data_IF_721108741223
#
_entry.id   IF_721108741223
#
_cell.length_a   1.000
_cell.length_b   1.000
_cell.length_c   1.000
_cell.angle_alpha   90.00
_cell.angle_beta   90.00
_cell.angle_gamma   90.00
#
_symmetry.space_group_name_H-M   'P 1'
#
loop_
_entity.id
_entity.type
_entity.pdbx_description
1 polymer ?
#
# COMPACT_ATOMS: atom_id res chain seq x y z
N UNK A 1 -5.49 3.61 15.99
CA UNK A 1 -5.83 1.81 16.36
C UNK A 1 -7.10 2.10 15.76
N UNK A 2 -8.23 2.61 15.86
CA UNK A 2 -9.62 2.45 15.85
C UNK A 2 -9.88 2.67 13.97
N UNK A 3 -9.53 3.42 13.75
CA UNK A 3 -9.48 4.18 12.28
C UNK A 3 -8.82 2.94 11.32
N UNK A 4 -7.93 2.28 11.72
CA UNK A 4 -7.59 1.51 11.21
C UNK A 4 -8.46 0.20 10.75
N UNK A 5 -8.67 -0.23 12.19
CA UNK A 5 -10.01 -1.26 12.10
C UNK A 5 -11.66 -1.14 11.32
N UNK A 6 -11.84 0.43 11.64
CA UNK A 6 -13.04 0.79 10.70
C UNK A 6 -12.56 0.54 9.27
N UNK A 7 -11.46 1.02 9.19
CA UNK A 7 -11.09 0.85 7.25
C UNK A 7 -10.63 -0.37 6.65
N UNK A 8 -10.68 -1.34 7.52
CA UNK A 8 -10.42 -2.70 7.44
C UNK A 8 -11.75 -3.50 7.50
N UNK A 9 -12.80 -2.99 8.06
CA UNK A 9 -14.22 -3.23 7.97
C UNK A 9 -14.92 -2.34 7.09
N UNK A 10 -14.96 -1.47 6.65
CA UNK A 10 -15.34 -0.74 5.23
C UNK A 10 -14.48 -1.78 4.19
N UNK A 11 -13.19 -2.51 4.17
CA UNK A 11 -13.03 -2.94 2.78
C UNK A 11 -13.48 -4.65 3.08
N UNK A 12 -14.59 -4.91 3.86
CA UNK A 12 -14.81 -6.38 4.44
C UNK A 12 -14.26 -7.36 5.51
N UNK A 13 -13.68 -6.72 6.39
CA UNK A 13 -13.23 -7.33 7.40
C UNK A 13 -14.47 -7.51 8.65
N UNK A 14 -14.54 -8.34 9.07
CA UNK A 14 -15.68 -8.62 10.03
C UNK A 14 -15.93 -7.94 11.36
N UNK A 15 -17.19 -6.72 11.97
CA UNK A 15 -16.94 -5.77 12.41
C UNK A 15 -17.30 -5.96 13.94
N UNK A 16 -16.71 -7.48 14.22
CA UNK A 16 -16.61 -7.95 15.82
C UNK A 16 -14.78 -7.23 16.03
N UNK A 17 -13.62 -7.13 15.28
CA UNK A 17 -13.00 -6.64 15.46
C UNK A 17 -12.55 -5.37 15.86
N UNK A 18 -13.39 -4.55 16.17
CA UNK A 18 -13.51 -3.12 16.03
C UNK A 18 -14.41 -3.13 18.05
N UNK A 19 -14.43 -4.43 18.84
CA UNK A 19 -14.70 -4.56 20.16
C UNK A 19 -14.11 -5.77 20.77
N UNK A 20 -13.44 -6.38 19.83
CA UNK A 20 -12.53 -8.12 20.39
C UNK A 20 -11.20 -7.07 21.24
N UNK A 21 -10.80 -7.60 22.16
CA UNK A 21 -9.81 -7.16 23.12
C UNK A 21 -8.57 -7.87 22.52
N UNK A 22 -8.54 -9.08 21.76
CA UNK A 22 -7.56 -9.80 20.68
C UNK A 22 -7.93 -9.80 19.27
N UNK A 23 -8.64 -8.66 18.62
CA UNK A 23 -9.11 -8.54 17.14
C UNK A 23 -8.56 -9.27 16.02
N UNK A 24 -8.36 -10.22 15.61
CA UNK A 24 -8.22 -10.98 14.73
C UNK A 24 -9.45 -10.85 13.17
N UNK A 25 -8.84 -11.08 11.79
CA UNK A 25 -9.67 -11.09 10.49
C UNK A 25 -9.57 -12.17 10.38
N UNK A 26 -8.50 -13.49 10.42
CA UNK A 26 -8.22 -14.51 9.68
C UNK A 26 -7.74 -14.43 8.52
N UNK A 27 -6.63 -15.93 7.96
CA UNK A 27 -5.84 -15.85 7.22
C UNK A 27 -7.08 -15.88 5.79
N UNK A 28 -8.22 -16.45 6.19
CA UNK A 28 -8.89 -16.74 4.34
C UNK A 28 -9.75 -15.20 4.03
N UNK A 29 -9.82 -14.78 4.88
CA UNK A 29 -10.82 -13.58 4.96
C UNK A 29 -9.82 -12.24 4.55
N UNK A 30 -8.45 -11.95 5.08
CA UNK A 30 -7.63 -11.14 4.75
C UNK A 30 -6.85 -10.76 3.18
N UNK A 31 -7.05 -11.97 2.58
CA UNK A 31 -6.60 -11.72 0.73
C UNK A 31 -8.02 -10.91 -0.10
N UNK A 32 -8.87 -10.90 0.27
CA UNK A 32 -10.39 -10.43 -0.17
C UNK A 32 -10.44 -8.77 1.06
N UNK A 33 -9.92 -8.55 1.85
CA UNK A 33 -10.16 -7.30 2.38
C UNK A 33 -8.69 -6.43 1.77
N UNK A 34 -7.84 -7.14 1.56
CA UNK A 34 -6.75 -5.95 0.61
C UNK A 34 -6.89 -6.42 -0.56
N UNK A 35 -7.82 -7.31 -1.41
CA UNK A 35 -8.32 -6.70 -2.61
C UNK A 35 -9.18 -5.84 -2.90
N UNK A 36 -9.88 -5.63 -1.71
CA UNK A 36 -10.90 -4.71 -1.70
C UNK A 36 -10.53 -2.86 -1.24
N UNK A 37 -9.46 -3.19 -0.51
CA UNK A 37 -8.78 -1.69 -0.38
C UNK A 37 -7.90 -1.18 -1.27
N UNK A 38 -7.47 -2.35 -2.40
CA UNK A 38 -6.84 -1.87 -3.25
C UNK A 38 -7.64 -1.57 -4.68
N UNK A 39 -9.00 -2.16 -4.55
CA UNK A 39 -10.14 -1.85 -5.53
C UNK A 39 -10.08 0.11 -5.60
N UNK A 40 -10.42 0.35 -4.11
CA UNK A 40 -10.37 1.58 -3.65
C UNK A 40 -9.49 2.86 -3.85
N UNK A 41 -7.70 2.44 -3.62
CA UNK A 41 -7.26 3.01 -4.16
C UNK A 41 -6.67 3.22 -5.97
N UNK A 42 -7.47 2.18 -6.47
CA UNK A 42 -7.46 2.04 -7.97
C UNK A 42 -8.82 3.35 -8.43
N UNK A 43 -9.73 3.26 -8.03
CA UNK A 43 -10.87 4.12 -7.74
C UNK A 43 -10.55 5.75 -7.57
N UNK A 44 -9.58 5.57 -6.85
CA UNK A 44 -9.01 6.87 -6.58
C UNK A 44 -7.91 7.73 -7.36
N UNK A 45 -8.14 7.03 -8.46
CA UNK A 45 -6.76 6.84 -9.17
C UNK A 45 -5.66 6.72 -9.09
N UNK A 46 -5.28 5.82 -8.00
CA UNK A 46 -3.51 5.78 -7.25
C UNK A 46 -3.35 4.28 -8.39
N UNK A 47 -2.14 4.43 -8.15
CA UNK A 47 -1.84 2.74 -9.42
C UNK A 47 -0.59 1.78 -8.51
N UNK A 48 -1.02 0.36 -8.84
CA UNK A 48 -0.82 -0.62 -8.07
C UNK A 48 0.15 -1.76 -9.18
N UNK A 49 1.29 -1.99 -8.98
CA UNK A 49 2.26 -1.95 -10.04
C UNK A 49 2.72 -3.89 -9.38
N UNK A 50 1.94 -4.72 -9.07
CA UNK A 50 2.49 -6.23 -8.74
C UNK A 50 3.79 -6.59 -9.60
N UNK A 51 4.60 -7.68 -8.78
CA UNK A 51 6.17 -8.18 -9.78
C UNK A 51 6.81 -7.19 -10.09
N UNK A 52 6.59 -5.76 -9.42
CA UNK A 52 7.76 -4.96 -9.65
C UNK A 52 8.46 -4.19 -8.99
N UNK A 53 9.68 -5.27 -8.62
CA UNK A 53 10.65 -4.96 -7.27
C UNK A 53 11.49 -3.52 -8.02
N UNK A 54 11.37 -2.86 -6.97
CA UNK A 54 12.27 -1.32 -6.68
C UNK A 54 13.86 -1.94 -6.88
N UNK A 55 14.65 -1.39 -7.77
CA UNK A 55 16.37 -1.82 -7.38
C UNK A 55 17.17 -0.53 -7.09
N UNK A 56 16.42 0.77 -7.74
CA UNK A 56 17.30 2.08 -7.36
C UNK A 56 16.47 3.25 -6.98
N UNK A 57 17.27 4.19 -6.95
CA UNK A 57 16.28 5.51 -6.59
C UNK A 57 16.93 6.48 -7.52
N UNK A 58 15.87 7.36 -7.91
CA UNK A 58 16.32 8.60 -8.74
C UNK A 58 16.81 10.09 -7.68
N UNK A 59 17.69 9.81 -7.74
CA UNK A 59 18.34 11.12 -7.13
C UNK A 59 18.68 11.99 -7.84
N UNK A 60 17.95 13.09 -7.67
CA UNK A 60 18.30 14.52 -8.08
C UNK A 60 19.88 15.22 -8.38
N UNK A 61 19.63 16.09 -9.33
CA UNK A 61 21.66 16.47 -9.46
C UNK A 61 22.07 17.33 -8.56
N UNK A 62 21.76 17.99 -7.71
CA UNK A 62 22.38 18.08 -6.25
C UNK A 62 22.68 17.38 -5.43
N UNK A 63 22.03 16.01 -5.32
CA UNK A 63 22.12 14.73 -4.70
C UNK A 63 21.63 15.08 -3.05
N UNK A 64 20.47 15.95 -3.13
CA UNK A 64 19.66 16.36 -1.94
C UNK A 64 18.29 15.27 -1.82
N UNK A 65 17.96 15.54 -2.95
CA UNK A 65 16.17 14.72 -3.31
C UNK A 65 16.59 13.36 -3.95
N UNK A 66 15.19 12.54 -3.30
CA UNK A 66 14.69 11.44 -4.27
C UNK A 66 13.15 11.84 -4.82
N UNK A 67 13.88 11.75 -6.54
CA UNK A 67 12.71 12.25 -7.25
C UNK A 67 11.87 11.05 -7.56
N UNK A 68 12.38 9.53 -7.50
CA UNK A 68 11.43 8.51 -7.95
C UNK A 68 12.11 7.26 -7.47
N UNK A 69 11.91 5.76 -8.50
CA UNK A 69 12.22 4.90 -7.95
C UNK A 69 12.72 4.01 -9.95
N UNK A 70 13.31 3.52 -9.55
CA UNK A 70 13.81 2.19 -11.12
C UNK A 70 13.68 0.94 -10.87
N UNK A 71 12.62 0.10 -11.58
CA UNK A 71 12.27 -1.28 -11.12
C UNK A 71 13.32 -1.93 -11.53
N UNK A 72 13.67 -3.29 -10.79
CA UNK A 72 14.34 -4.56 -12.30
C UNK A 72 14.44 -4.44 -13.69
N UNK A 73 12.96 -4.18 -14.16
CA UNK A 73 12.85 -3.93 -15.79
C UNK A 73 13.26 -2.50 -16.06
N UNK A 74 14.03 -1.72 -15.27
CA UNK A 74 13.90 -0.78 -16.38
C UNK A 74 13.19 0.64 -16.35
N UNK A 75 11.88 0.29 -15.38
CA UNK A 75 10.69 1.27 -15.54
C UNK A 75 10.99 2.54 -14.24
N UNK A 76 11.37 3.79 -14.95
CA UNK A 76 10.99 4.75 -13.99
C UNK A 76 9.77 5.54 -13.58
N UNK A 77 9.35 5.21 -12.19
CA UNK A 77 8.30 6.09 -11.34
C UNK A 77 8.84 7.26 -10.75
N UNK A 78 8.80 8.38 -11.49
CA UNK A 78 8.99 9.81 -11.31
C UNK A 78 7.79 10.18 -9.67
N UNK A 79 8.13 10.60 -8.70
CA UNK A 79 7.52 11.17 -7.75
C UNK A 79 7.59 12.20 -6.73
N UNK A 80 7.52 13.31 -6.10
CA UNK A 80 7.49 14.64 -5.07
C UNK A 80 8.09 13.92 -4.11
N UNK A 81 7.98 12.29 -3.40
CA UNK A 81 8.13 11.39 -2.57
C UNK A 81 8.25 10.21 -2.58
N UNK A 82 9.62 9.50 -1.70
CA UNK A 82 9.21 8.20 -2.10
C UNK A 82 9.16 7.80 -0.53
N UNK A 83 8.15 7.35 -0.36
CA UNK A 83 7.84 6.11 1.25
C UNK A 83 8.14 4.87 1.30
N UNK A 84 9.27 4.37 1.70
CA UNK A 84 9.63 2.68 1.97
C UNK A 84 8.68 1.97 2.87
N UNK A 85 8.41 0.91 3.10
CA UNK A 85 7.72 -0.03 3.87
C UNK A 85 7.42 -0.94 3.55
N UNK A 86 9.00 -1.89 3.12
CA UNK A 86 9.04 -2.97 2.60
C UNK A 86 8.58 -4.29 3.78
#
# INVERSE_FOLDING_TARGET
MREIYETLVAHGAPPGILTDAHPHIGSNLLPNVVKALRATILEAGGEVHFGSRVEDLLVGAEGSRIEGVVSADGREFRGEAVILAT
#
